data_IF_384252235386
#
_entry.id   IF_384252235386
#
_cell.length_a   1.000
_cell.length_b   1.000
_cell.length_c   1.000
_cell.angle_alpha   90.00
_cell.angle_beta   90.00
_cell.angle_gamma   90.00
#
_symmetry.space_group_name_H-M   'P 1'
#
loop_
_entity.id
_entity.type
_entity.pdbx_description
1 polymer ?
#
# COMPACT_ATOMS: atom_id res chain seq x y z
N UNK A 1 -21.18 -10.36 2.14
CA UNK A 1 -20.03 -9.36 1.47
C UNK A 1 -19.75 -10.97 0.31
N UNK A 2 -19.53 -10.23 -0.83
CA UNK A 2 -19.28 -11.12 -2.27
C UNK A 2 -17.62 -11.24 -1.84
N UNK A 3 -17.17 -12.16 -2.05
CA UNK A 3 -16.10 -12.79 -1.70
C UNK A 3 -14.45 -11.98 -2.42
N UNK A 4 -15.28 -11.64 -3.82
CA UNK A 4 -14.06 -11.59 -4.82
C UNK A 4 -13.34 -10.17 -4.09
N UNK A 5 -11.98 -9.99 -4.34
CA UNK A 5 -10.84 -9.49 -4.02
C UNK A 5 -10.35 -8.30 -5.39
N UNK A 6 -10.83 -7.18 -6.23
CA UNK A 6 -10.05 -6.10 -6.87
C UNK A 6 -8.71 -5.75 -6.79
N UNK A 7 -7.44 -6.43 -7.08
CA UNK A 7 -6.39 -6.14 -7.10
C UNK A 7 -5.71 -5.58 -8.25
N UNK A 8 -5.62 -4.00 -8.32
CA UNK A 8 -4.91 -2.70 -9.17
C UNK A 8 -3.53 -3.35 -9.11
N UNK A 9 -2.37 -3.09 -10.26
CA UNK A 9 -1.34 -3.09 -9.84
C UNK A 9 -0.50 -4.56 -9.59
N UNK A 10 -1.36 -5.51 -9.84
CA UNK A 10 -1.44 -6.70 -9.22
C UNK A 10 0.43 -7.20 -10.13
N UNK A 11 1.12 -6.45 -11.46
CA UNK A 11 2.02 -6.67 -11.29
C UNK A 11 3.52 -6.18 -11.08
N UNK A 12 2.85 -4.90 -10.09
CA UNK A 12 4.35 -4.34 -9.20
C UNK A 12 4.49 -5.36 -8.06
N UNK A 13 5.74 -5.09 -7.53
CA UNK A 13 6.35 -5.34 -6.41
C UNK A 13 5.73 -5.70 -5.18
N UNK A 14 4.78 -4.54 -4.91
CA UNK A 14 4.02 -5.17 -3.37
C UNK A 14 2.24 -5.91 -4.18
N UNK A 15 1.92 -6.15 -5.30
CA UNK A 15 1.20 -6.99 -5.49
C UNK A 15 2.03 -7.90 -6.17
N UNK A 16 2.96 -8.32 -6.22
CA UNK A 16 3.97 -10.20 -6.34
C UNK A 16 3.68 -10.48 -4.93
N UNK A 17 3.94 -9.55 -4.35
CA UNK A 17 4.16 -9.93 -2.52
C UNK A 17 2.45 -10.36 -2.26
N UNK A 18 1.44 -9.71 -2.53
CA UNK A 18 0.56 -10.19 -2.47
C UNK A 18 -0.52 -11.05 -3.11
N UNK A 19 -0.27 -11.06 -4.19
CA UNK A 19 -0.02 -13.04 -5.14
C UNK A 19 0.37 -14.16 -4.67
N UNK A 20 1.93 -13.89 -4.52
CA UNK A 20 2.33 -15.12 -3.87
C UNK A 20 2.29 -15.11 -2.28
N UNK A 21 2.00 -14.27 -1.29
CA UNK A 21 1.51 -14.31 -0.29
C UNK A 21 -0.11 -14.91 0.53
N UNK A 22 -0.82 -14.70 -0.83
CA UNK A 22 -2.71 -14.48 -0.10
C UNK A 22 -3.28 -15.27 -1.83
N UNK A 23 -2.24 -16.06 -2.44
CA UNK A 23 -3.00 -16.53 -3.72
C UNK A 23 -4.20 -17.19 -3.68
N UNK A 24 -4.13 -18.25 -2.43
CA UNK A 24 -5.49 -19.32 -2.02
C UNK A 24 -6.50 -18.71 -0.79
N UNK A 25 -6.28 -17.16 -0.43
CA UNK A 25 -7.07 -17.09 0.83
C UNK A 25 -8.09 -15.98 -0.27
N UNK A 26 -7.76 -15.54 -1.06
CA UNK A 26 -9.18 -14.60 -1.38
C UNK A 26 -9.63 -14.90 -2.83
N UNK A 27 -10.89 -14.86 -3.47
CA UNK A 27 -11.55 -15.27 -4.90
C UNK A 27 -10.60 -13.62 -5.65
N UNK A 28 -9.58 -13.72 -6.55
CA UNK A 28 -8.79 -13.01 -6.69
C UNK A 28 -9.14 -12.05 -8.14
N UNK A 29 -9.71 -10.78 -8.55
CA UNK A 29 -9.51 -10.20 -10.34
C UNK A 29 -8.56 -9.12 -10.17
N UNK A 30 -7.87 -9.75 -10.83
CA UNK A 30 -6.45 -8.26 -11.06
C UNK A 30 -6.89 -7.32 -12.33
N UNK A 31 -6.65 -6.24 -12.08
CA UNK A 31 -6.39 -5.03 -13.06
C UNK A 31 -4.93 -4.82 -13.15
N UNK A 32 -4.38 -5.42 -14.50
CA UNK A 32 -3.35 -4.93 -15.38
C UNK A 32 -3.25 -3.64 -15.88
N UNK A 33 -2.23 -2.70 -16.03
CA UNK A 33 -2.00 -1.68 -16.88
C UNK A 33 -1.50 -1.94 -18.17
N UNK A 34 -0.76 -3.28 -18.23
CA UNK A 34 -0.22 -4.05 -19.34
C UNK A 34 -0.54 -5.77 -19.30
N UNK A 35 -0.32 -6.22 -20.16
CA UNK A 35 -0.37 -8.04 -20.23
C UNK A 35 0.69 -7.90 -19.08
N UNK A 36 0.30 -9.18 -18.42
CA UNK A 36 1.41 -9.75 -17.45
C UNK A 36 2.21 -10.84 -18.39
N UNK A 37 3.74 -10.78 -17.94
CA UNK A 37 4.71 -11.43 -18.49
C UNK A 37 4.43 -13.14 -18.05
N UNK A 38 3.26 -13.42 -17.16
CA UNK A 38 2.79 -15.00 -17.01
C UNK A 38 1.12 -15.10 -17.17
N UNK A 39 1.06 -16.39 -16.88
CA UNK A 39 -0.53 -16.77 -16.94
C UNK A 39 -1.02 -16.69 -15.38
N UNK A 40 -2.21 -15.28 -15.69
CA UNK A 40 -2.93 -15.08 -14.42
C UNK A 40 -3.80 -16.58 -13.96
N UNK A 41 -3.57 -17.12 -12.95
CA UNK A 41 -4.36 -17.92 -12.27
C UNK A 41 -5.72 -17.32 -11.80
N UNK A 42 -5.93 -16.32 -11.82
CA UNK A 42 -7.48 -15.61 -11.53
C UNK A 42 -8.09 -14.76 -12.91
N UNK A 43 -9.54 -14.18 -13.01
CA UNK A 43 -9.78 -13.32 -13.63
C UNK A 43 -8.87 -12.03 -13.87
N UNK A 44 -8.57 -11.56 -15.20
CA UNK A 44 -7.65 -10.32 -15.10
C UNK A 44 -8.39 -9.58 -15.98
N UNK A 45 -8.07 -8.12 -16.01
CA UNK A 45 -9.21 -7.42 -16.90
C UNK A 45 -7.08 -6.48 -17.35
N UNK A 46 -6.79 -6.27 -18.92
CA UNK A 46 -6.18 -5.16 -18.91
C UNK A 46 -6.34 -3.93 -19.42
N UNK A 47 -5.92 -2.87 -18.84
CA UNK A 47 -5.82 -1.43 -19.27
C UNK A 47 -5.65 -0.37 -18.67
N UNK A 48 -5.72 0.39 -18.85
CA UNK A 48 -5.56 2.36 -18.06
C UNK A 48 -6.71 2.34 -16.61
N UNK A 49 -6.07 2.41 -15.07
CA UNK A 49 -7.02 2.75 -14.34
C UNK A 49 -7.66 4.17 -14.45
N UNK A 50 -7.45 5.10 -15.23
CA UNK A 50 -8.30 6.03 -15.54
C UNK A 50 -9.46 5.79 -16.76
N UNK A 51 -9.90 4.52 -17.61
CA UNK A 51 -11.06 3.98 -18.48
C UNK A 51 -11.92 3.71 -17.32
N UNK A 52 -13.37 4.64 -17.25
CA UNK A 52 -13.96 4.57 -15.96
C UNK A 52 -14.71 2.86 -16.82
N UNK A 53 -15.27 3.14 -18.04
CA UNK A 53 -15.66 2.00 -18.47
C UNK A 53 -14.94 0.45 -17.24
N UNK A 54 -13.81 0.24 -17.92
CA UNK A 54 -12.91 -0.92 -17.85
C UNK A 54 -12.75 -0.93 -16.48
N UNK A 55 -12.52 0.27 -15.11
CA UNK A 55 -12.60 0.25 -13.80
C UNK A 55 -14.15 0.03 -13.61
N UNK A 56 -15.46 0.31 -14.33
CA UNK A 56 -16.23 -0.17 -13.73
C UNK A 56 -16.98 -1.55 -13.86
N UNK A 57 -16.10 -2.25 -15.03
CA UNK A 57 -16.26 -3.34 -15.52
C UNK A 57 -15.22 -4.89 -14.10
N UNK A 58 -14.23 -3.84 -14.09
CA UNK A 58 -13.45 -4.94 -13.23
C UNK A 58 -14.04 -4.61 -11.34
N UNK A 59 -14.74 -3.32 -11.02
CA UNK A 59 -15.50 -3.53 -9.90
C UNK A 59 -16.55 -4.32 -10.03
N UNK A 60 -17.27 -4.93 -10.67
CA UNK A 60 -18.57 -5.59 -10.81
C UNK A 60 -18.56 -7.00 -9.95
N UNK A 61 -19.11 -6.97 -8.90
CA UNK A 61 -19.56 -8.18 -7.93
C UNK A 61 -18.25 -8.25 -6.92
N UNK A 62 -17.38 -7.27 -6.54
CA UNK A 62 -16.73 -7.24 -6.15
C UNK A 62 -16.73 -6.62 -4.49
N UNK A 63 -16.40 -7.26 -3.36
CA UNK A 63 -16.94 -6.98 -2.39
C UNK A 63 -15.44 -6.10 -1.40
N UNK A 64 -14.24 -5.98 -1.79
CA UNK A 64 -13.36 -5.06 -1.93
C UNK A 64 -12.24 -4.94 -2.88
N UNK A 65 -11.51 -3.71 -2.88
CA UNK A 65 -10.55 -2.98 -3.80
C UNK A 65 -8.57 -3.33 -2.69
N UNK A 66 -7.80 -3.62 -3.53
CA UNK A 66 -6.92 -3.48 -2.85
C UNK A 66 -6.17 -2.64 -4.20
N UNK A 67 -6.10 -1.03 -3.84
CA UNK A 67 -5.19 -0.14 -5.04
C UNK A 67 -3.82 0.09 -4.74
N UNK A 68 -3.10 -0.42 -5.71
CA UNK A 68 -1.79 -0.81 -5.99
C UNK A 68 -1.35 0.30 -7.38
N UNK A 69 -2.21 0.41 -8.37
CA UNK A 69 -2.32 0.95 -9.60
C UNK A 69 -1.68 2.88 -9.63
N UNK A 70 -0.67 2.74 -10.20
CA UNK A 70 0.15 4.83 -10.58
C UNK A 70 1.38 4.53 -10.98
N UNK A 71 1.82 5.15 -10.85
CA UNK A 71 3.40 5.83 -11.37
C UNK A 71 3.99 5.55 -10.18
N UNK A 72 5.34 4.71 -9.62
CA UNK A 72 5.81 4.70 -8.69
C UNK A 72 6.99 4.98 -8.59
N UNK A 73 7.55 5.88 -9.41
CA UNK A 73 8.25 6.54 -9.50
C UNK A 73 8.51 7.75 -8.49
N UNK A 74 9.80 8.05 -7.74
CA UNK A 74 9.77 9.65 -7.19
C UNK A 74 10.06 10.88 -7.59
N UNK A 75 10.73 10.43 -9.07
CA UNK A 75 10.59 11.91 -9.44
C UNK A 75 9.93 11.83 -11.14
N UNK A 76 9.02 11.27 -10.87
CA UNK A 76 7.72 11.63 -11.87
C UNK A 76 7.54 13.10 -12.02
N UNK A 77 7.05 12.89 -13.19
CA UNK A 77 6.44 14.29 -13.79
C UNK A 77 5.42 14.58 -13.49
N UNK A 78 4.98 15.87 -12.91
CA UNK A 78 3.71 16.04 -12.24
C UNK A 78 2.39 15.58 -13.02
N UNK A 79 2.39 15.46 -14.16
CA UNK A 79 1.20 15.13 -14.75
C UNK A 79 0.82 13.96 -15.27
N UNK A 80 2.15 12.87 -14.84
CA UNK A 80 2.21 11.31 -15.01
C UNK A 80 1.73 10.78 -13.62
N UNK A 81 1.91 11.92 -12.25
CA UNK A 81 1.49 11.61 -10.65
C UNK A 81 -0.04 12.47 -10.81
N UNK A 82 -0.26 13.00 -11.59
CA UNK A 82 -2.02 13.94 -11.70
C UNK A 82 -2.92 12.97 -12.01
N UNK A 83 -2.06 12.15 -13.84
CA UNK A 83 -3.31 11.27 -14.15
C UNK A 83 -3.11 9.69 -13.57
N UNK A 84 -2.18 9.28 -13.18
CA UNK A 84 -2.00 8.30 -12.77
C UNK A 84 -2.26 7.36 -11.66
N UNK A 85 -2.08 8.44 -10.66
CA UNK A 85 -2.16 8.41 -8.85
C UNK A 85 -3.55 9.13 -8.59
N UNK A 86 -3.42 10.40 -8.88
CA UNK A 86 -4.74 11.47 -8.35
C UNK A 86 -5.91 10.79 -9.27
N UNK A 87 -6.10 11.18 -10.71
CA UNK A 87 -7.28 10.63 -11.20
C UNK A 87 -7.51 9.47 -11.19
N UNK A 88 -6.66 8.34 -11.36
CA UNK A 88 -6.97 7.20 -11.82
C UNK A 88 -7.55 6.62 -10.41
N UNK A 89 -6.72 6.99 -8.91
CA UNK A 89 -7.50 6.96 -7.63
C UNK A 89 -9.07 7.55 -7.75
N UNK A 90 -9.08 8.29 -7.87
CA UNK A 90 -10.57 8.66 -8.10
C UNK A 90 -11.80 8.60 -8.52
N UNK A 91 -11.65 7.78 -10.01
CA UNK A 91 -12.01 7.13 -11.23
C UNK A 91 -12.66 5.45 -10.46
N UNK A 92 -11.76 4.84 -9.29
CA UNK A 92 -11.55 3.87 -9.14
C UNK A 92 -12.45 3.76 -8.00
N UNK A 93 -12.24 4.65 -7.20
CA UNK A 93 -13.37 5.22 -6.07
C UNK A 93 -14.45 5.41 -6.63
N UNK A 94 -15.43 6.08 -7.61
CA UNK A 94 -16.24 6.21 -8.25
C UNK A 94 -16.90 4.61 -8.59
N UNK A 95 -16.46 4.33 -9.03
CA UNK A 95 -16.61 2.81 -9.77
C UNK A 95 -16.74 1.87 -8.18
N UNK A 96 -16.09 2.12 -7.57
CA UNK A 96 -16.31 0.94 -6.66
C UNK A 96 -17.46 1.96 -5.85
N UNK A 97 -17.80 2.57 -5.34
CA UNK A 97 -18.85 3.21 -4.42
C UNK A 97 -20.34 2.80 -5.26
N UNK A 98 -20.12 3.12 -6.97
CA UNK A 98 -21.41 2.66 -7.41
C UNK A 98 -21.50 0.94 -7.63
N UNK A 99 -20.41 0.34 -7.51
CA UNK A 99 -20.57 -1.13 -7.51
C UNK A 99 -20.98 -1.72 -6.09
N UNK A 100 -20.90 -0.34 -4.98
CA UNK A 100 -21.46 -1.13 -3.93
C UNK A 100 -20.16 -1.86 -3.08
N UNK A 101 -18.65 -1.84 -3.12
CA UNK A 101 -17.64 -2.26 -2.86
C UNK A 101 -17.83 -1.64 -1.26
N UNK A 102 -17.88 -2.25 -0.27
CA UNK A 102 -17.61 -1.83 1.10
C UNK A 102 -16.19 -1.91 1.22
N UNK A 103 -15.35 -2.15 0.53
CA UNK A 103 -13.65 -1.85 1.39
C UNK A 103 -12.73 -1.67 0.86
N UNK A 104 -11.99 -0.38 0.88
CA UNK A 104 -10.79 0.00 -0.12
C UNK A 104 -9.64 0.09 0.76
N UNK A 105 -8.41 -0.59 0.32
CA UNK A 105 -7.36 -0.53 0.47
C UNK A 105 -6.17 -0.14 -0.38
N UNK A 106 -5.96 1.03 0.17
CA UNK A 106 -4.60 2.16 -0.18
C UNK A 106 -3.79 1.97 -0.24
N UNK A 107 -2.67 1.98 -1.15
CA UNK A 107 -1.05 1.89 -1.18
C UNK A 107 -0.69 3.10 -1.14
N UNK A 108 -1.11 3.95 0.11
CA UNK A 108 -0.23 5.03 0.02
C UNK A 108 1.19 4.91 0.67
N UNK A 109 2.45 5.49 1.16
CA UNK A 109 3.57 6.05 0.59
C UNK A 109 4.33 6.62 1.83
N UNK A 110 5.48 5.77 2.86
CA UNK A 110 6.21 6.82 3.40
C UNK A 110 6.51 8.30 2.60
N UNK A 111 6.60 8.46 1.21
CA UNK A 111 6.49 9.70 0.72
C UNK A 111 5.54 10.60 0.86
N UNK A 112 4.38 10.35 1.71
CA UNK A 112 3.68 11.49 1.78
C UNK A 112 4.10 11.99 3.46
N UNK A 113 4.68 11.73 3.92
CA UNK A 113 5.64 12.22 4.78
C UNK A 113 7.23 12.47 5.44
N UNK A 114 7.15 12.44 3.98
CA UNK A 114 8.96 12.40 3.52
C UNK A 114 9.64 13.44 3.79
N UNK A 115 9.20 14.77 4.13
CA UNK A 115 9.95 15.69 5.05
C UNK A 115 9.95 16.06 6.41
N UNK A 116 9.35 14.53 6.88
CA UNK A 116 9.83 14.30 8.37
C UNK A 116 11.15 13.94 8.65
N UNK A 117 11.28 13.38 7.52
CA UNK A 117 13.15 12.70 7.50
C UNK A 117 14.03 13.63 6.92
N UNK A 118 13.45 14.28 6.55
CA UNK A 118 14.40 15.14 5.32
C UNK A 118 15.12 16.26 6.74
N UNK A 119 14.11 16.60 7.79
CA UNK A 119 14.10 17.42 8.77
C UNK A 119 15.21 16.85 9.88
N UNK A 120 15.08 15.96 10.15
CA UNK A 120 15.62 14.98 11.32
C UNK A 120 16.57 13.60 10.95
N UNK A 121 17.44 13.66 9.58
CA UNK A 121 17.98 12.84 9.25
C UNK A 121 19.57 13.54 9.35
N UNK A 122 20.27 12.36 9.96
CA UNK A 122 20.51 11.09 9.94
C UNK A 122 20.03 10.23 11.48
N UNK A 123 20.07 11.28 12.40
CA UNK A 123 19.84 10.50 13.63
C UNK A 123 18.09 9.86 13.91
N UNK A 124 17.79 10.32 13.25
CA UNK A 124 15.73 9.11 13.21
C UNK A 124 16.35 7.83 12.73
N UNK A 125 17.30 7.53 12.09
CA UNK A 125 17.63 6.01 11.51
C UNK A 125 18.30 5.48 13.14
N UNK A 126 18.44 6.15 14.28
CA UNK A 126 19.28 5.77 15.59
C UNK A 126 18.17 4.59 15.85
N UNK A 127 19.05 3.52 16.83
CA UNK A 127 18.00 2.45 17.81
C UNK A 127 17.76 3.67 19.05
N UNK A 128 18.59 4.49 19.54
CA UNK A 128 18.40 5.18 20.86
C UNK A 128 17.49 6.82 20.72
N UNK A 129 17.07 6.92 19.54
CA UNK A 129 16.45 7.73 18.85
C UNK A 129 14.67 7.78 19.29
N UNK A 130 14.18 8.19 19.89
CA UNK A 130 12.63 8.37 20.14
C UNK A 130 11.76 8.99 20.00
N UNK A 131 11.73 9.40 18.52
CA UNK A 131 11.09 10.03 17.54
C UNK A 131 9.82 8.90 17.21
N UNK A 132 8.80 9.13 16.99
CA UNK A 132 7.80 8.23 16.18
C UNK A 132 6.93 8.86 15.37
N UNK A 133 6.36 8.48 14.19
CA UNK A 133 5.51 8.67 13.07
C UNK A 133 4.43 7.50 13.39
N UNK A 134 3.08 8.27 13.73
CA UNK A 134 2.32 7.13 14.30
C UNK A 134 1.10 6.82 13.12
N UNK A 135 1.13 8.05 12.21
CA UNK A 135 -0.05 7.65 11.21
C UNK A 135 -1.56 9.25 11.26
N UNK A 136 -1.32 9.73 12.52
CA UNK A 136 -2.63 10.90 12.90
C UNK A 136 -1.11 12.33 12.36
N UNK A 137 -0.29 12.38 12.11
CA UNK A 137 0.81 13.45 11.54
C UNK A 137 -0.08 14.09 10.45
N UNK A 138 -0.22 15.24 9.94
CA UNK A 138 -0.57 16.14 8.48
C UNK A 138 0.56 15.19 7.79
N UNK A 139 0.13 14.94 6.72
CA UNK A 139 1.28 15.04 5.19
C UNK A 139 2.17 15.91 5.20
N UNK A 140 3.70 15.46 4.78
CA UNK A 140 4.51 16.48 4.65
C UNK A 140 5.18 15.99 3.44
N UNK A 141 4.83 15.65 2.20
CA UNK A 141 5.69 15.00 1.04
C UNK A 141 6.71 15.57 0.52
N UNK A 142 7.42 15.11 0.13
CA UNK A 142 8.86 15.64 -0.10
C UNK A 142 8.92 15.88 -1.94
N UNK A 143 8.29 15.18 -2.65
CA UNK A 143 8.32 15.13 -4.42
C UNK A 143 6.81 14.68 -4.52
N UNK A 144 6.37 15.11 -6.08
CA UNK A 144 5.17 14.89 -6.31
C UNK A 144 4.45 13.48 -6.10
N UNK A 145 5.56 12.30 -6.52
CA UNK A 145 4.88 11.22 -5.80
C UNK A 145 4.48 11.17 -4.33
N UNK A 146 4.94 11.54 -3.16
CA UNK A 146 4.24 11.86 -2.08
C UNK A 146 3.47 12.68 -1.94
N UNK A 147 3.32 13.82 -2.91
CA UNK A 147 1.81 14.63 -3.10
C UNK A 147 0.83 13.71 -3.38
N UNK A 148 1.08 12.97 -4.93
CA UNK A 148 0.08 12.04 -4.90
C UNK A 148 -0.52 11.10 -3.58
N UNK A 149 -0.23 9.95 -3.08
CA UNK A 149 -0.03 9.60 -1.90
C UNK A 149 -0.67 10.10 -0.94
N UNK A 150 -0.42 11.36 -0.32
CA UNK A 150 -1.07 12.22 0.38
C UNK A 150 -2.53 12.78 -0.21
N UNK A 151 -2.58 13.08 -1.54
CA UNK A 151 -4.03 13.27 -2.43
C UNK A 151 -5.04 12.09 -1.98
N UNK A 152 -4.77 10.69 -2.37
CA UNK A 152 -5.24 9.01 -2.22
C UNK A 152 -5.55 9.49 -0.83
N UNK A 153 -4.72 9.63 0.04
CA UNK A 153 -5.31 9.26 1.36
C UNK A 153 -6.75 10.51 1.79
N UNK A 154 -6.70 11.53 1.32
CA UNK A 154 -7.60 12.60 1.16
C UNK A 154 -8.61 12.12 0.66
N UNK A 155 -8.47 11.94 -1.04
CA UNK A 155 -9.54 10.57 -1.84
C UNK A 155 -10.56 10.08 -1.03
N UNK A 156 -9.72 9.07 0.35
CA UNK A 156 -10.52 8.07 0.74
C UNK A 156 -11.13 8.55 1.52
N UNK A 157 -10.63 9.80 2.34
CA UNK A 157 -11.17 9.57 3.47
C UNK A 157 -12.65 10.73 3.07
N UNK A 158 -12.43 10.77 1.92
CA UNK A 158 -14.10 11.71 1.13
C UNK A 158 -14.74 10.93 1.40
N UNK A 159 -14.61 9.70 0.26
CA UNK A 159 -15.63 8.60 -0.03
C UNK A 159 -15.70 7.55 1.21
N UNK A 160 -15.28 7.85 2.21
CA UNK A 160 -15.57 7.01 3.57
C UNK A 160 -16.80 8.21 3.97
N UNK A 161 -16.43 9.75 4.32
CA UNK A 161 -17.83 10.26 5.23
C UNK A 161 -18.46 11.14 4.00
N UNK A 162 -18.63 10.27 2.96
CA UNK A 162 -19.82 10.61 2.01
C UNK A 162 -20.71 9.14 1.72
N UNK A 163 -19.79 7.97 1.64
CA UNK A 163 -20.48 6.82 1.16
C UNK A 163 -20.56 5.71 1.99
N UNK A 164 -19.48 6.22 3.07
CA UNK A 164 -19.53 5.04 4.28
C UNK A 164 -18.37 3.56 3.84
N UNK A 165 -18.08 4.05 2.82
CA UNK A 165 -16.95 2.61 2.38
C UNK A 165 -15.56 2.67 3.17
N UNK A 166 -15.45 1.45 4.00
CA UNK A 166 -14.10 1.42 4.96
C UNK A 166 -12.59 1.72 4.25
N UNK A 167 -12.20 2.45 4.51
CA UNK A 167 -10.47 2.93 3.84
C UNK A 167 -9.44 2.83 4.82
N UNK A 168 -8.86 1.94 4.22
CA UNK A 168 -7.35 1.38 4.82
C UNK A 168 -6.60 2.33 4.16
N UNK A 169 -5.59 3.24 4.44
CA UNK A 169 -4.27 3.44 3.67
C UNK A 169 -3.47 3.24 4.92
N UNK A 170 -2.17 2.53 3.79
CA UNK A 170 -1.13 2.23 4.14
C UNK A 170 -0.16 2.26 3.77
N UNK A 171 0.83 3.63 4.90
CA UNK A 171 1.91 3.94 4.19
C UNK A 171 2.74 3.13 3.95
N UNK A 172 3.18 2.82 2.78
CA UNK A 172 4.15 1.51 2.80
C UNK A 172 5.80 1.78 2.56
N UNK A 173 6.87 1.21 3.22
CA UNK A 173 8.03 1.67 3.51
C UNK A 173 8.89 1.49 2.81
N UNK A 174 9.87 0.71 2.33
CA UNK A 174 10.78 -0.02 1.37
C UNK A 174 10.76 -1.64 1.41
N UNK A 175 9.79 -1.86 0.12
CA UNK A 175 9.60 -3.38 -0.27
C UNK A 175 10.89 -4.22 -0.60
N UNK A 176 11.35 -4.79 -0.42
CA UNK A 176 12.60 -6.13 -1.25
C UNK A 176 12.20 -7.10 -0.89
N UNK A 177 12.18 -8.08 -2.19
CA UNK A 177 12.02 -9.58 -1.99
C UNK A 177 12.96 -10.28 -1.20
N UNK A 178 14.43 -10.53 -1.46
CA UNK A 178 15.19 -11.50 -0.64
C UNK A 178 15.61 -11.31 0.58
N UNK A 179 16.40 -9.81 0.46
CA UNK A 179 16.78 -9.16 1.86
C UNK A 179 16.47 -7.93 1.88
N UNK A 180 17.22 -7.59 3.06
CA UNK A 180 16.84 -6.12 3.78
C UNK A 180 17.76 -5.24 3.10
N UNK A 181 17.76 -4.05 2.33
CA UNK A 181 18.93 -3.20 2.19
C UNK A 181 19.46 -2.91 3.13
N UNK A 182 20.45 -3.41 3.75
CA UNK A 182 21.34 -3.72 4.44
C UNK A 182 22.59 -2.45 4.26
N UNK A 183 22.83 -1.85 3.14
CA UNK A 183 23.89 -1.30 2.85
C UNK A 183 23.71 0.23 3.28
N UNK A 184 22.58 0.53 4.54
CA UNK A 184 22.23 1.90 4.38
C UNK A 184 21.61 2.29 5.29
N UNK A 185 21.40 2.84 6.52
CA UNK A 185 20.36 2.77 8.03
C UNK A 185 19.42 3.19 7.55
N UNK A 186 18.74 3.98 6.12
CA UNK A 186 17.37 4.22 6.18
C UNK A 186 16.91 2.91 5.40
N UNK A 187 17.38 2.15 4.41
CA UNK A 187 17.00 0.82 4.53
C UNK A 187 16.71 0.06 4.93
N UNK A 188 17.14 -0.02 6.20
CA UNK A 188 16.88 -1.22 7.48
C UNK A 188 15.66 -0.23 8.52
N UNK A 189 15.62 1.12 8.19
CA UNK A 189 14.84 1.60 9.27
C UNK A 189 13.15 1.42 8.58
N UNK A 190 12.95 1.40 7.64
CA UNK A 190 11.67 1.23 6.50
C UNK A 190 11.61 0.16 5.81
N UNK A 191 12.22 -1.03 5.71
CA UNK A 191 12.27 -2.19 5.35
C UNK A 191 10.89 -2.59 5.68
N UNK A 192 10.31 -3.53 4.33
CA UNK A 192 9.13 -4.40 4.42
C UNK A 192 9.32 -5.42 3.78
N UNK A 193 9.38 -6.55 4.41
CA UNK A 193 9.41 -7.95 3.61
C UNK A 193 8.51 -8.35 3.03
N UNK A 194 8.67 -9.70 1.92
CA UNK A 194 6.92 -9.98 1.11
C UNK A 194 6.22 -10.36 2.45
N UNK A 195 6.79 -11.32 3.04
CA UNK A 195 5.86 -11.93 4.00
C UNK A 195 4.96 -10.68 5.04
N UNK A 196 5.82 -10.13 5.56
CA UNK A 196 4.97 -8.54 6.29
C UNK A 196 3.92 -8.11 5.15
N UNK A 197 4.45 -8.02 4.05
CA UNK A 197 3.38 -6.93 3.23
C UNK A 197 2.57 -7.79 2.82
N UNK A 198 2.59 -8.89 2.46
CA UNK A 198 0.78 -9.87 2.45
C UNK A 198 0.23 -9.95 3.86
N UNK A 199 1.01 -9.95 4.80
CA UNK A 199 -0.12 -9.70 6.22
C UNK A 199 -0.47 -8.70 6.65
N UNK A 200 0.28 -7.98 6.29
CA UNK A 200 -0.53 -6.13 6.13
C UNK A 200 -1.58 -6.04 5.64
N UNK A 201 -1.68 -6.55 4.41
CA UNK A 201 -2.73 -6.69 3.50
C UNK A 201 -4.16 -7.23 3.80
N UNK A 202 -3.64 -8.44 4.20
CA UNK A 202 -4.40 -9.36 5.19
C UNK A 202 -5.37 -8.85 5.51
N UNK A 203 -4.77 -8.62 6.81
CA UNK A 203 -4.76 -7.61 8.54
C UNK A 203 -6.11 -6.31 7.50
N UNK A 204 -5.47 -5.63 6.76
CA UNK A 204 -6.58 -4.62 6.39
C UNK A 204 -7.66 -5.14 5.49
N UNK A 205 -7.38 -6.47 4.87
CA UNK A 205 -8.99 -6.93 4.46
C UNK A 205 -9.76 -8.09 5.19
N UNK A 206 -9.21 -8.24 6.60
CA UNK A 206 -10.34 -8.40 6.87
C UNK A 206 -10.98 -7.91 8.82
N UNK A 207 -9.51 -6.86 9.11
CA UNK A 207 -9.94 -6.00 10.25
C UNK A 207 -11.34 -5.09 10.22
N UNK A 208 -12.24 -5.01 11.41
CA UNK A 208 -13.26 -3.98 11.73
C UNK A 208 -12.49 -2.58 11.77
N UNK A 209 -12.41 -2.07 11.46
CA UNK A 209 -12.38 -0.59 10.87
C UNK A 209 -13.31 0.78 10.35
N UNK A 210 -13.37 1.43 10.24
CA UNK A 210 -14.23 2.70 9.57
C UNK A 210 -13.07 3.35 8.50
N UNK A 211 -11.85 4.28 8.56
CA UNK A 211 -11.19 5.00 8.46
C UNK A 211 -9.34 5.22 9.02
N UNK A 212 -8.22 4.19 8.40
CA UNK A 212 -7.26 4.32 8.77
C UNK A 212 -6.23 4.85 8.17
N UNK A 213 -5.27 5.27 9.10
CA UNK A 213 -4.16 5.48 8.39
C UNK A 213 -2.76 4.61 8.97
N UNK A 214 -1.85 3.90 8.45
CA UNK A 214 -1.21 3.15 9.21
C UNK A 214 0.37 2.84 8.94
N UNK A 215 1.13 2.56 9.29
CA UNK A 215 2.65 1.90 8.76
C UNK A 215 2.96 1.11 7.78
N UNK A 216 2.83 0.45 6.84
CA UNK A 216 3.57 -0.79 6.27
C UNK A 216 4.97 -1.08 6.38
N UNK A 217 5.67 -1.70 8.07
CA UNK A 217 6.96 -2.11 7.66
C UNK A 217 6.91 -3.25 8.32
N UNK A 218 8.75 -3.85 8.33
CA UNK A 218 8.87 -4.66 9.17
C UNK A 218 9.10 -4.46 10.50
N UNK A 219 9.15 -5.40 11.86
CA UNK A 219 9.28 -4.46 12.89
C UNK A 219 10.93 -4.48 13.14
N UNK A 220 11.51 -3.51 12.23
CA UNK A 220 12.64 -2.92 12.40
C UNK A 220 13.57 -2.56 13.69
N UNK A 221 14.57 -2.42 14.58
CA UNK A 221 15.00 -2.41 15.17
C UNK A 221 15.25 -0.82 15.18
N UNK A 222 15.45 -0.25 13.81
CA UNK A 222 15.75 1.22 13.28
C UNK A 222 14.65 2.02 12.98
N UNK A 223 13.53 1.25 13.23
CA UNK A 223 12.15 1.90 12.62
C UNK A 223 12.21 3.25 13.18
N UNK A 224 11.62 4.53 12.64
CA UNK A 224 10.75 5.77 12.83
C UNK A 224 9.28 5.91 12.98
N UNK A 225 8.88 4.74 12.18
CA UNK A 225 7.34 4.66 11.81
C UNK A 225 6.93 3.75 13.26
N UNK A 226 6.07 4.17 13.71
CA UNK A 226 4.76 3.07 15.43
C UNK A 226 4.27 2.28 14.12
N UNK A 227 4.85 1.02 14.86
CA UNK A 227 3.71 -0.46 14.72
C UNK A 227 2.23 0.00 15.59
N UNK A 228 2.12 0.96 16.37
CA UNK A 228 1.27 0.43 17.47
C UNK A 228 -0.34 0.49 16.92
N UNK A 229 -0.31 1.57 15.79
CA UNK A 229 -1.68 1.69 15.69
C UNK A 229 -1.50 0.63 14.52
N UNK A 230 -1.24 -0.14 13.65
CA UNK A 230 -1.16 -1.08 12.67
C UNK A 230 -1.71 -2.49 13.75
N UNK A 231 -0.87 -2.92 14.73
CA UNK A 231 -1.08 -3.68 15.66
C UNK A 231 -2.63 -3.38 16.21
N UNK A 232 -2.91 -2.74 17.55
CA UNK A 232 -4.09 -2.04 17.33
C UNK A 232 -5.55 -2.19 16.68
N UNK A 233 -5.56 -1.71 15.55
CA UNK A 233 -6.29 -1.62 14.75
C UNK A 233 -6.85 -2.23 13.89
N UNK A 234 -5.40 -2.99 13.04
CA UNK A 234 -5.24 -4.47 12.01
C UNK A 234 -5.20 -5.80 12.83
N UNK A 235 -4.59 -5.89 14.13
CA UNK A 235 -4.14 -7.04 14.23
C UNK A 235 -2.66 -6.92 13.71
N UNK A 236 -2.26 -6.35 12.97
CA UNK A 236 -0.70 -6.16 12.20
C UNK A 236 0.17 -7.31 13.13
N UNK A 237 0.89 -8.41 12.93
CA UNK A 237 1.91 -8.76 13.53
C UNK A 237 3.28 -8.63 12.51
N UNK A 238 4.08 -8.14 12.35
CA UNK A 238 5.05 -8.52 11.46
C UNK A 238 5.88 -9.41 11.78
N UNK A 239 6.56 -10.27 11.17
CA UNK A 239 7.88 -11.42 11.79
C UNK A 239 8.81 -10.89 11.36
N UNK A 240 9.44 -10.09 10.37
CA UNK A 240 10.42 -9.86 9.96
C UNK A 240 11.27 -8.89 10.51
N UNK A 241 12.39 -8.47 10.82
CA UNK A 241 13.43 -7.32 11.22
C UNK A 241 14.83 -7.50 10.47
N UNK A 242 14.89 -6.20 10.04
CA UNK A 242 16.36 -5.92 9.27
C UNK A 242 17.59 -6.66 9.85
N UNK A 243 17.49 -6.27 11.42
CA UNK A 243 18.74 -6.25 12.24
C UNK A 243 18.59 -7.91 12.39
N UNK A 244 18.04 -8.39 12.10
CA UNK A 244 18.03 -10.38 12.20
C UNK A 244 18.21 -10.76 10.88
N UNK A 245 18.17 -10.19 9.91
CA UNK A 245 18.53 -10.83 8.60
C UNK A 245 20.35 -11.28 8.40
N UNK A 246 20.28 -12.92 8.63
CA UNK A 246 21.88 -13.55 8.54
C UNK A 246 22.64 -13.99 7.11
N UNK A 247 21.79 -13.32 6.04
CA UNK A 247 22.46 -12.99 5.02
C UNK A 247 22.26 -14.11 4.20
N UNK A 248 21.09 -15.35 4.76
CA UNK A 248 20.59 -16.45 4.16
C UNK A 248 19.38 -15.74 3.21
N UNK A 249 18.93 -15.85 1.91
CA UNK A 249 17.82 -15.70 0.76
C UNK A 249 16.66 -17.27 1.91
N UNK A 250 15.81 -16.48 2.27
CA UNK A 250 14.62 -17.37 2.74
C UNK A 250 14.19 -17.65 1.17
N UNK A 251 14.29 -18.12 0.76
CA UNK A 251 13.43 -19.36 -0.47
C UNK A 251 12.99 -20.45 0.04
N UNK A 252 11.20 -19.94 0.34
CA UNK A 252 10.46 -20.51 0.75
C UNK A 252 9.14 -20.35 -0.27
#
# INVERSE_FOLDING_TARGET
MDDTVLLTGAKGSVGTAIREGLADEYDWRYLFHNPPPFDPEHPSLVGDVTDEELVAEACEDVGAVVHLAGDPRRDAPWESVLENNIHGTKVLYDAAVEAGVGRFVFASSNHAVGHFETDRKPDLYRTDDDFRLDGTELPRPGNHYGISKAAGETIGRYYHDEYGIDVCNIRIGNLTRNHPPIDYERGQAMWLSYRDCAHIHECALEADYDYEIVYGISDNDRKYYSLERAKEVLGYEPKDNSAEWDGEENVS
#
